data_IF_306563023544
#
_entry.id   IF_306563023544
#
_cell.length_a   1.000
_cell.length_b   1.000
_cell.length_c   1.000
_cell.angle_alpha   90.00
_cell.angle_beta   90.00
_cell.angle_gamma   90.00
#
_symmetry.space_group_name_H-M   'P 1'
#
loop_
_entity.id
_entity.type
_entity.pdbx_description
1 polymer ?
#
# COMPACT_ATOMS: atom_id res chain seq x y z
N UNK A 1 -13.15 30.16 4.30
CA UNK A 1 -13.74 29.43 3.33
C UNK A 1 -14.67 28.11 3.82
N UNK A 2 -16.07 27.51 3.68
CA UNK A 2 -16.50 26.52 3.97
C UNK A 2 -15.99 25.28 3.17
N UNK A 3 -15.29 24.75 4.14
CA UNK A 3 -15.26 23.15 3.47
C UNK A 3 -16.10 22.42 3.13
N UNK A 4 -16.22 22.21 1.89
CA UNK A 4 -17.30 21.75 1.33
C UNK A 4 -17.03 19.80 1.25
N UNK A 5 -18.11 19.61 2.09
CA UNK A 5 -17.51 17.99 2.43
C UNK A 5 -17.99 16.89 1.32
N UNK A 6 -17.24 15.72 0.96
CA UNK A 6 -17.64 15.18 0.34
C UNK A 6 -19.03 14.51 0.20
N UNK A 7 -19.87 14.65 -1.10
CA UNK A 7 -20.84 13.54 -1.48
C UNK A 7 -21.11 12.34 -1.15
N UNK A 8 -19.66 11.66 -2.20
CA UNK A 8 -19.48 10.20 -2.07
C UNK A 8 -18.18 9.85 -0.91
N UNK A 9 -18.49 8.64 -0.13
CA UNK A 9 -17.58 8.28 0.72
C UNK A 9 -17.18 6.77 0.11
N UNK A 10 -15.96 6.66 -1.65
CA UNK A 10 -16.14 5.19 -1.73
C UNK A 10 -15.66 4.14 -0.53
N UNK A 11 -15.63 2.85 -0.49
CA UNK A 11 -15.67 2.14 0.55
C UNK A 11 -14.15 1.82 0.40
N UNK A 12 -13.79 1.46 1.48
CA UNK A 12 -12.51 0.41 1.57
C UNK A 12 -12.02 -1.17 2.23
N UNK A 13 -13.25 -1.51 1.66
CA UNK A 13 -13.02 -3.34 2.12
C UNK A 13 -12.31 -4.04 0.90
N UNK A 14 -11.69 -5.22 1.70
CA UNK A 14 -11.41 -6.54 0.83
C UNK A 14 -9.94 -6.07 0.72
N UNK A 15 -9.24 -7.36 0.02
CA UNK A 15 -7.59 -6.77 -0.35
C UNK A 15 -7.60 -6.41 -2.10
N UNK A 16 -6.36 -5.62 -2.21
CA UNK A 16 -6.66 -4.70 -3.79
C UNK A 16 -7.80 -4.05 -4.03
N UNK A 17 -8.85 -4.69 -3.29
CA UNK A 17 -10.40 -3.87 -4.51
C UNK A 17 -10.29 -2.56 -4.71
N UNK A 18 -10.19 -2.14 -3.19
CA UNK A 18 -10.20 -0.65 -3.33
C UNK A 18 -8.50 0.15 -3.20
N UNK A 19 -7.91 -0.79 -4.38
CA UNK A 19 -6.18 0.06 -4.25
C UNK A 19 -6.34 1.34 -4.76
N UNK A 20 -5.19 2.10 -4.84
CA UNK A 20 -4.43 3.38 -5.22
C UNK A 20 -5.22 4.01 -6.34
N UNK A 21 -5.44 3.18 -7.43
CA UNK A 21 -6.04 3.59 -8.59
C UNK A 21 -7.52 4.23 -8.64
N UNK A 22 -8.16 3.59 -7.72
CA UNK A 22 -9.51 3.72 -7.70
C UNK A 22 -9.87 4.95 -6.45
N UNK A 23 -8.93 4.53 -5.39
CA UNK A 23 -9.08 6.07 -4.41
C UNK A 23 -8.59 7.29 -4.98
N UNK A 24 -7.35 7.15 -6.09
CA UNK A 24 -6.67 8.14 -6.83
C UNK A 24 -8.14 8.64 -7.93
N UNK A 25 -8.84 7.95 -8.45
CA UNK A 25 -9.90 8.57 -9.28
C UNK A 25 -11.06 9.29 -8.25
N UNK A 26 -11.48 9.07 -7.62
CA UNK A 26 -12.67 8.97 -6.45
C UNK A 26 -12.29 10.49 -6.16
N UNK A 27 -10.64 10.58 -5.53
CA UNK A 27 -10.61 11.90 -4.65
C UNK A 27 -10.07 12.60 -6.21
N UNK A 28 -9.67 12.46 -7.25
CA UNK A 28 -9.37 13.34 -8.42
C UNK A 28 -10.58 14.61 -8.29
N UNK A 29 -11.53 13.60 -8.51
CA UNK A 29 -13.34 14.00 -8.80
C UNK A 29 -13.62 15.19 -7.38
N UNK A 30 -12.73 15.08 -6.63
CA UNK A 30 -13.62 15.64 -5.40
C UNK A 30 -14.17 15.33 -4.29
N UNK A 31 -14.40 14.16 -4.78
CA UNK A 31 -14.90 12.94 -3.31
C UNK A 31 -13.73 12.29 -2.69
N UNK A 32 -14.10 11.82 -1.83
CA UNK A 32 -13.30 10.77 -0.70
C UNK A 32 -12.86 9.46 -1.44
N UNK A 33 -11.89 9.21 -1.88
CA UNK A 33 -11.28 7.97 -2.43
C UNK A 33 -10.60 7.54 -1.19
N UNK A 34 -10.59 5.73 -0.99
CA UNK A 34 -10.22 5.01 -0.14
C UNK A 34 -9.35 4.18 -0.33
N UNK A 35 -8.26 4.17 0.17
CA UNK A 35 -7.68 3.06 -0.02
C UNK A 35 -8.07 2.09 0.98
N UNK A 36 -7.73 0.70 0.67
CA UNK A 36 -8.07 -0.92 1.74
C UNK A 36 -6.39 -0.54 2.49
N UNK A 37 -6.39 -1.07 3.69
CA UNK A 37 -5.37 -0.88 4.28
C UNK A 37 -5.64 -2.73 4.58
N UNK A 38 -6.02 -3.32 4.36
CA UNK A 38 -6.35 -4.94 4.61
C UNK A 38 -5.09 -5.90 3.65
N UNK A 39 -4.12 -6.66 4.19
CA UNK A 39 -2.81 -7.15 3.63
C UNK A 39 -2.36 -6.34 2.88
N UNK A 40 -2.03 -4.71 2.69
CA UNK A 40 -1.14 -4.50 1.98
C UNK A 40 0.34 -4.77 1.78
N UNK A 41 0.74 -5.20 3.32
CA UNK A 41 1.96 -5.70 3.26
C UNK A 41 1.72 -7.03 1.93
N UNK A 42 1.08 -7.99 1.85
CA UNK A 42 1.13 -9.01 0.98
C UNK A 42 0.82 -8.28 -0.18
N UNK A 43 -0.04 -7.55 -0.34
CA UNK A 43 -0.27 -6.79 -2.24
C UNK A 43 0.79 -6.61 -2.73
N UNK A 44 1.68 -5.54 -2.44
CA UNK A 44 2.72 -4.65 -2.28
C UNK A 44 3.50 -5.75 -2.60
N UNK A 45 4.09 -6.86 -1.52
CA UNK A 45 5.16 -8.09 -2.10
C UNK A 45 4.73 -8.77 -2.88
N UNK A 46 3.77 -8.89 -2.97
CA UNK A 46 3.18 -9.91 -4.78
C UNK A 46 3.86 -9.05 -5.28
N UNK A 47 3.20 -7.59 -6.10
CA UNK A 47 3.22 -7.20 -7.30
C UNK A 47 4.59 -6.63 -7.05
N UNK A 48 5.57 -6.44 -6.34
CA UNK A 48 7.38 -6.57 -6.89
C UNK A 48 7.95 -8.05 -7.32
N UNK A 49 7.36 -9.18 -6.61
CA UNK A 49 7.78 -10.22 -6.91
C UNK A 49 7.13 -10.66 -8.50
N UNK A 50 5.97 -9.48 -8.82
CA UNK A 50 5.41 -9.73 -10.46
C UNK A 50 6.23 -8.48 -11.14
N UNK A 51 7.23 -7.92 -10.69
CA UNK A 51 8.57 -7.37 -11.46
C UNK A 51 7.89 -5.50 -11.50
N UNK A 52 6.58 -5.40 -10.46
CA UNK A 52 6.18 -4.16 -10.23
C UNK A 52 6.05 -3.64 -11.96
N UNK A 53 5.01 -4.32 -12.53
CA UNK A 53 4.83 -3.29 -14.07
C UNK A 53 4.12 -2.07 -13.38
N UNK A 54 4.75 -1.00 -14.78
CA UNK A 54 4.51 0.05 -14.57
C UNK A 54 5.59 1.01 -13.29
N UNK A 55 6.60 0.33 -13.16
CA UNK A 55 7.09 0.95 -11.98
C UNK A 55 6.74 1.83 -10.78
N UNK A 56 5.30 1.67 -10.58
CA UNK A 56 4.83 2.16 -9.56
C UNK A 56 5.34 1.90 -7.96
N UNK A 57 5.37 1.25 -7.83
CA UNK A 57 5.85 1.05 -6.16
C UNK A 57 7.53 1.64 -6.51
N UNK A 58 8.03 1.52 -7.08
CA UNK A 58 9.54 1.66 -7.53
C UNK A 58 9.75 3.31 -7.12
N UNK A 59 8.84 4.11 -7.87
CA UNK A 59 8.50 5.35 -7.95
C UNK A 59 8.31 6.03 -7.09
N UNK A 60 7.17 4.82 -6.29
CA UNK A 60 6.92 5.58 -4.60
C UNK A 60 7.92 6.00 -3.82
N UNK A 61 8.45 4.64 -3.41
CA UNK A 61 9.62 4.36 -3.13
C UNK A 61 11.05 5.00 -3.11
N UNK A 62 10.98 5.65 -4.20
CA UNK A 62 11.76 7.11 -4.40
C UNK A 62 11.52 7.93 -3.74
N UNK A 63 10.37 7.90 -3.25
CA UNK A 63 9.80 9.31 -2.66
C UNK A 63 9.94 9.21 -0.81
N UNK A 64 10.15 7.93 -0.54
CA UNK A 64 10.18 7.19 1.06
C UNK A 64 10.80 8.03 1.51
N UNK A 65 10.81 8.18 2.96
CA UNK A 65 11.70 9.14 3.68
C UNK A 65 12.62 8.40 4.45
N UNK A 66 12.97 7.29 4.15
CA UNK A 66 13.33 5.70 5.10
C UNK A 66 14.21 5.19 3.75
N UNK A 67 15.11 5.50 3.07
CA UNK A 67 15.95 4.62 1.94
C UNK A 67 16.08 3.27 1.98
N UNK A 68 17.01 3.35 2.90
CA UNK A 68 17.94 1.89 3.66
C UNK A 68 16.35 0.79 4.11
N UNK A 69 15.24 1.29 4.61
CA UNK A 69 14.18 0.50 4.86
C UNK A 69 13.39 -0.11 3.55
N UNK A 70 13.25 1.22 2.45
CA UNK A 70 12.92 0.89 1.25
C UNK A 70 13.58 -0.26 0.27
N UNK A 71 15.19 0.10 0.41
CA UNK A 71 16.04 -0.72 -0.04
C UNK A 71 15.56 -2.40 0.58
N UNK A 72 15.73 -2.66 1.71
CA UNK A 72 15.38 -3.93 2.09
C UNK A 72 14.00 -4.40 1.61
N UNK A 73 13.33 -3.54 1.57
CA UNK A 73 11.73 -3.97 1.12
C UNK A 73 12.07 -4.83 -0.90
N UNK A 74 12.63 -4.05 -1.48
CA UNK A 74 13.37 -3.84 -2.58
C UNK A 74 13.85 -5.37 -2.87
N UNK A 75 15.44 -5.58 -2.07
CA UNK A 75 16.27 -6.19 -2.06
C UNK A 75 14.98 -7.87 -1.95
N UNK A 76 14.26 -8.02 -1.02
CA UNK A 76 13.73 -8.94 -0.21
C UNK A 76 12.39 -9.79 -1.92
N UNK A 77 12.19 -8.60 -2.28
CA UNK A 77 10.67 -8.85 -2.84
C UNK A 77 10.53 -8.59 -4.37
N UNK A 78 11.40 -7.83 -4.65
CA UNK A 78 11.75 -7.35 -6.47
C UNK A 78 12.10 -7.88 -6.96
N UNK A 79 11.42 -8.77 -7.98
CA UNK A 79 12.03 -9.56 -9.40
C UNK A 79 12.09 -8.67 -10.23
N UNK A 80 13.11 -8.23 -11.23
CA UNK A 80 13.14 -7.57 -12.41
C UNK A 80 12.57 -8.52 -13.45
N UNK A 81 11.29 -8.03 -14.40
CA UNK A 81 10.61 -8.78 -15.02
C UNK A 81 9.38 -9.88 -14.75
N UNK A 82 9.57 -9.63 -13.20
CA UNK A 82 8.75 -10.30 -12.51
C UNK A 82 8.99 -12.25 -12.11
N UNK A 83 8.46 -12.77 -11.14
CA UNK A 83 8.24 -14.21 -11.34
C UNK A 83 8.25 -15.10 -12.42
N UNK A 84 8.54 -15.71 -12.61
CA UNK A 84 8.06 -17.48 -13.95
C UNK A 84 6.19 -17.65 -13.41
N UNK A 85 5.82 -17.71 -14.62
CA UNK A 85 4.64 -18.36 -14.66
C UNK A 85 4.50 -20.13 -13.72
N UNK A 86 3.93 -20.45 -12.45
CA UNK A 86 3.78 -21.47 -12.09
C UNK A 86 5.05 -21.40 -10.81
N UNK A 87 5.45 -19.93 -10.59
CA UNK A 87 6.56 -20.30 -9.00
C UNK A 87 5.67 -19.78 -8.17
N UNK A 88 5.44 -20.39 -7.12
CA UNK A 88 4.91 -19.76 -6.04
C UNK A 88 5.20 -18.13 -5.56
N UNK A 89 4.66 -17.29 -4.87
CA UNK A 89 5.00 -16.43 -4.00
C UNK A 89 6.14 -16.63 -3.19
N UNK A 90 7.20 -15.73 -3.03
CA UNK A 90 8.07 -16.25 -1.64
C UNK A 90 7.45 -15.36 -0.57
N UNK A 91 7.23 -16.10 0.49
CA UNK A 91 6.33 -15.58 1.69
C UNK A 91 7.14 -14.45 2.13
N UNK A 92 6.09 -13.95 2.49
CA UNK A 92 6.34 -12.57 3.94
C UNK A 92 6.64 -13.02 5.40
N UNK A 93 7.70 -12.41 6.00
CA UNK A 93 7.35 -12.33 7.36
C UNK A 93 5.90 -12.53 8.30
N UNK A 94 5.66 -13.20 9.13
CA UNK A 94 4.69 -13.51 9.74
C UNK A 94 4.72 -12.47 11.00
N UNK A 95 3.57 -11.41 11.31
CA UNK A 95 3.50 -10.46 12.07
C UNK A 95 3.82 -11.71 13.93
N UNK A 96 4.57 -11.17 14.29
CA UNK A 96 4.83 -11.16 15.93
C UNK A 96 4.11 -10.23 16.98
N UNK A 97 4.06 -11.15 18.35
CA UNK A 97 3.48 -10.22 19.18
C UNK A 97 4.48 -9.38 19.83
N UNK A 98 5.75 -9.81 19.13
CA UNK A 98 6.89 -8.85 20.00
C UNK A 98 7.96 -9.41 18.70
N UNK A 99 7.79 -7.79 17.88
CA UNK A 99 8.91 -7.41 17.23
C UNK A 99 9.52 -8.14 15.98
N UNK A 100 8.52 -7.95 15.41
CA UNK A 100 8.83 -8.50 14.06
C UNK A 100 9.82 -7.48 12.69
N UNK A 101 10.76 -7.04 13.09
CA UNK A 101 11.22 -5.94 12.17
C UNK A 101 10.77 -5.88 10.72
N UNK A 102 11.09 -7.29 9.87
CA UNK A 102 10.29 -7.68 8.26
C UNK A 102 9.26 -7.50 7.61
N UNK A 103 8.51 -7.79 8.67
CA UNK A 103 6.72 -7.91 9.09
C UNK A 103 6.43 -6.11 8.85
N UNK A 104 7.05 -5.44 10.22
CA UNK A 104 6.81 -3.95 10.40
C UNK A 104 6.88 -3.13 9.50
N UNK A 105 8.36 -3.56 8.79
CA UNK A 105 8.72 -2.33 7.81
C UNK A 105 7.96 -2.64 6.76
N UNK A 106 7.45 -4.07 6.10
CA UNK A 106 6.71 -4.83 4.96
C UNK A 106 5.73 -3.43 4.70
N UNK A 107 4.91 -3.59 6.24
CA UNK A 107 3.51 -2.83 6.68
C UNK A 107 3.67 -0.92 6.17
N UNK A 108 5.00 -0.80 6.94
CA UNK A 108 5.18 0.67 6.83
C UNK A 108 5.10 1.44 5.45
N UNK A 109 6.29 0.12 5.13
CA UNK A 109 6.08 0.79 3.52
C UNK A 109 5.00 0.47 2.25
N UNK A 110 4.33 -0.47 3.07
CA UNK A 110 3.18 -0.77 2.14
C UNK A 110 1.74 0.31 1.97
N UNK A 111 1.75 0.71 3.03
CA UNK A 111 0.70 1.39 3.43
C UNK A 111 1.54 3.09 3.13
N UNK A 112 2.24 3.32 2.86
CA UNK A 112 3.20 4.89 1.90
C UNK A 112 2.73 4.64 0.74
N UNK A 113 3.23 3.61 0.28
CA UNK A 113 3.21 3.05 -1.14
C UNK A 113 1.62 3.32 -1.66
N UNK A 114 0.65 2.30 -1.32
CA UNK A 114 -0.47 2.89 -1.55
C UNK A 114 -0.94 4.15 -1.41
N UNK A 115 -0.93 4.89 -0.19
CA UNK A 115 -1.47 6.29 0.01
C UNK A 115 -0.69 7.25 -0.77
N UNK A 116 0.47 7.17 -1.14
CA UNK A 116 1.42 8.40 -2.24
C UNK A 116 0.53 8.17 -3.50
N UNK A 117 0.64 6.87 -3.97
CA UNK A 117 0.28 6.82 -5.19
C UNK A 117 -1.57 7.66 -5.37
N UNK A 118 -2.43 7.36 -4.02
CA UNK A 118 -3.68 8.02 -4.31
C UNK A 118 -3.41 8.85 -3.90
N UNK A 119 -2.67 9.63 -3.72
CA UNK A 119 -2.60 11.23 -3.63
C UNK A 119 -1.55 11.87 -4.56
N UNK A 120 -0.97 11.11 -5.73
CA UNK A 120 -0.66 11.95 -6.88
C UNK A 120 -1.34 12.47 -7.73
N UNK A 121 -0.94 13.74 -8.28
CA UNK A 121 -1.47 14.50 -9.17
C UNK A 121 -2.61 15.43 -8.62
N UNK A 122 -3.16 15.33 -7.25
CA UNK A 122 -4.54 15.92 -6.82
C UNK A 122 -3.68 16.44 -5.43
N UNK A 123 -5.01 17.28 -5.15
CA UNK A 123 -4.28 18.23 -3.61
C UNK A 123 -5.97 17.62 -2.18
N UNK A 124 -6.61 16.72 -2.89
CA UNK A 124 -7.60 16.39 -2.28
C UNK A 124 -7.51 15.23 -1.66
N UNK A 125 -8.25 15.16 0.14
CA UNK A 125 -8.16 14.40 0.40
C UNK A 125 -8.10 12.70 0.25
N UNK A 126 -7.32 11.65 0.93
CA UNK A 126 -7.31 10.13 0.72
C UNK A 126 -7.80 9.77 2.13
N UNK A 127 -8.56 8.91 2.61
CA UNK A 127 -8.96 8.24 3.40
C UNK A 127 -8.21 6.83 3.44
N UNK A 128 -7.95 5.73 4.33
CA UNK A 128 -7.54 4.60 4.77
C UNK A 128 -8.37 3.72 5.17
N UNK A 129 -8.98 2.47 5.03
CA UNK A 129 -9.39 1.59 5.72
C UNK A 129 -8.72 0.25 6.64
N UNK A 130 -8.78 0.35 7.86
CA UNK A 130 -8.15 -0.94 8.56
C UNK A 130 -9.59 -1.99 8.67
N UNK A 131 -9.22 -2.85 8.85
CA UNK A 131 -10.08 -4.35 9.09
C UNK A 131 -9.54 -4.46 10.58
N UNK A 132 -10.66 -4.34 11.35
CA UNK A 132 -10.29 -3.90 12.78
C UNK A 132 -10.12 -5.70 13.41
N UNK A 133 -10.98 -6.47 13.05
CA UNK A 133 -10.69 -8.16 13.87
C UNK A 133 -9.31 -8.40 13.29
N UNK A 134 -8.10 -7.95 12.79
CA UNK A 134 -6.85 -8.43 12.52
C UNK A 134 -6.00 -6.76 12.57
N UNK A 135 -5.67 -7.00 14.07
CA UNK A 135 -5.07 -6.05 14.85
C UNK A 135 -4.00 -5.79 14.89
N UNK A 136 -2.44 -7.28 14.87
CA UNK A 136 -1.32 -7.36 14.93
C UNK A 136 -0.50 -6.06 13.13
N UNK A 137 -1.09 -5.86 12.39
CA UNK A 137 -0.81 -4.45 11.29
C UNK A 137 -1.05 -3.31 11.94
N UNK A 138 -2.05 -3.05 12.37
CA UNK A 138 -2.35 -1.60 12.16
C UNK A 138 -1.30 -0.63 13.16
N UNK A 139 -0.78 -0.99 13.65
CA UNK A 139 0.29 0.19 14.98
C UNK A 139 1.71 0.20 13.95
N UNK A 140 2.05 -0.72 12.57
CA UNK A 140 2.90 -0.42 11.81
C UNK A 140 2.37 0.22 10.82
N UNK A 141 1.50 0.27 10.50
CA UNK A 141 0.29 0.92 9.50
C UNK A 141 0.11 1.70 9.54
N UNK A 142 -0.39 2.69 10.81
CA UNK A 142 -0.18 4.00 11.30
C UNK A 142 0.98 4.80 10.91
#
# INVERSE_FOLDING_TARGET
>A
MKTQLPKIIQGGMGVAVSNWSLAQAVSKLGQLGTVSGTALNLVVARRLQCGDPGGHIRRALNSFAFPKMAQRILDNYFIPGGKKLGTPFKAIAKPLLKGSRAFNELCIVSNFVEVFLAREGHKNAVAINYLEKIQLPHLPSL
#
